data_IF_931583036300
#
_entry.id   IF_931583036300
#
_cell.length_a   1.000
_cell.length_b   1.000
_cell.length_c   1.000
_cell.angle_alpha   90.00
_cell.angle_beta   90.00
_cell.angle_gamma   90.00
#
_symmetry.space_group_name_H-M   'P 1'
#
loop_
_entity.id
_entity.type
_entity.pdbx_description
1 polymer ?
#
# COMPACT_ATOMS: atom_id res chain seq x y z
N UNK A 1 -15.53 0.09 1.68
CA UNK A 1 -14.88 -0.69 2.30
C UNK A 1 -13.47 0.60 2.61
N UNK A 2 -12.80 0.29 3.97
CA UNK A 2 -11.85 1.04 4.68
C UNK A 2 -10.89 1.43 3.71
N UNK A 3 -10.48 2.49 3.78
CA UNK A 3 -9.55 3.09 3.00
C UNK A 3 -7.97 2.68 3.82
N UNK A 4 -7.19 2.80 2.84
CA UNK A 4 -5.67 2.82 3.42
C UNK A 4 -4.55 3.52 2.50
N UNK A 5 -3.42 4.18 3.17
CA UNK A 5 -2.34 4.66 2.94
C UNK A 5 -1.67 3.88 1.91
N UNK A 6 -1.00 4.89 0.53
CA UNK A 6 -0.35 4.32 -0.74
C UNK A 6 0.85 5.16 -0.63
N UNK A 7 1.80 4.23 -0.27
CA UNK A 7 3.53 5.31 -0.80
C UNK A 7 3.73 4.73 -1.99
N UNK A 8 3.95 5.35 -2.92
CA UNK A 8 5.07 5.31 -3.99
C UNK A 8 6.43 5.76 -3.45
N UNK A 9 7.09 4.42 -4.17
CA UNK A 9 8.74 4.40 -3.67
C UNK A 9 9.53 5.85 -4.08
N UNK A 10 8.90 6.72 -4.42
CA UNK A 10 9.74 7.99 -5.57
C UNK A 10 9.41 8.76 -4.40
N UNK A 11 8.42 9.18 -3.92
CA UNK A 11 8.02 9.72 -2.46
C UNK A 11 9.05 9.58 -1.27
N UNK A 12 9.46 8.08 -1.25
CA UNK A 12 10.34 7.29 0.38
C UNK A 12 11.44 8.05 -0.17
N UNK A 13 12.27 7.78 -1.52
CA UNK A 13 13.51 8.54 -2.55
C UNK A 13 13.37 9.89 -1.87
N UNK A 14 12.48 10.82 -2.13
CA UNK A 14 12.85 12.41 -2.01
C UNK A 14 12.72 12.60 -0.27
N UNK A 15 11.99 12.10 0.26
CA UNK A 15 11.73 12.25 1.62
C UNK A 15 13.53 11.87 2.28
N UNK A 16 13.86 10.73 2.13
CA UNK A 16 14.80 10.28 2.90
C UNK A 16 16.40 11.01 2.05
N UNK A 17 16.32 11.96 0.56
CA UNK A 17 16.79 13.10 0.16
C UNK A 17 17.08 14.43 0.98
N UNK A 18 15.98 14.78 1.17
CA UNK A 18 15.86 15.96 1.91
C UNK A 18 16.20 15.70 2.78
N UNK A 19 15.81 14.70 4.18
CA UNK A 19 16.51 14.42 4.98
C UNK A 19 18.41 14.88 5.41
N UNK A 20 18.50 13.86 4.37
CA UNK A 20 20.16 13.96 4.41
C UNK A 20 20.83 14.75 3.75
N UNK A 21 19.83 15.50 3.11
CA UNK A 21 21.30 16.73 2.22
C UNK A 21 20.74 17.99 3.23
N UNK A 22 19.42 18.12 4.09
CA UNK A 22 19.07 19.56 4.76
C UNK A 22 20.02 19.20 6.44
N UNK A 23 19.94 17.82 6.77
CA UNK A 23 20.27 18.16 8.14
C UNK A 23 19.50 18.95 9.04
N UNK A 24 17.90 19.14 9.19
CA UNK A 24 17.54 19.99 9.82
C UNK A 24 16.56 19.28 11.25
N UNK A 25 17.19 17.54 11.43
CA UNK A 25 16.46 16.82 12.63
C UNK A 25 17.47 16.66 13.89
N UNK A 26 16.93 16.82 15.00
CA UNK A 26 18.03 16.34 16.18
C UNK A 26 17.44 15.35 16.72
N UNK A 27 18.17 14.47 17.25
CA UNK A 27 17.48 13.07 18.08
C UNK A 27 16.99 12.14 17.13
N UNK A 28 16.08 11.56 17.61
CA UNK A 28 15.17 10.60 17.01
C UNK A 28 13.76 11.16 16.72
N UNK A 29 13.55 10.88 15.63
CA UNK A 29 11.82 11.59 15.38
C UNK A 29 11.31 10.33 13.75
N UNK A 30 9.96 10.64 14.09
CA UNK A 30 9.32 9.82 13.05
C UNK A 30 8.56 10.85 11.68
N UNK A 31 8.62 10.96 10.58
CA UNK A 31 8.33 11.49 9.61
C UNK A 31 7.17 9.93 8.58
N UNK A 32 6.17 10.54 8.69
CA UNK A 32 4.84 9.85 7.73
C UNK A 32 5.03 10.11 6.27
N UNK A 33 5.05 9.13 5.44
CA UNK A 33 5.76 8.86 3.78
C UNK A 33 4.02 8.62 3.47
N UNK A 34 3.07 9.50 3.08
CA UNK A 34 1.82 8.68 2.08
C UNK A 34 1.66 9.86 1.34
N UNK A 35 1.70 8.73 0.36
CA UNK A 35 0.98 9.53 -1.40
C UNK A 35 -0.13 9.57 -1.86
N UNK A 36 -1.22 9.03 -1.19
CA UNK A 36 -2.13 8.78 -1.41
C UNK A 36 -2.94 7.82 -0.52
N UNK A 37 -4.65 7.92 -0.69
CA UNK A 37 -5.38 7.29 0.36
C UNK A 37 -6.58 6.82 -0.31
N UNK A 38 -6.83 5.38 -0.55
CA UNK A 38 -7.59 4.62 -1.37
C UNK A 38 -8.18 3.49 -0.77
N UNK A 39 -9.46 3.18 -1.07
CA UNK A 39 -10.01 1.42 -0.69
C UNK A 39 -9.50 0.58 -2.09
N UNK A 40 -9.64 -0.74 -1.52
CA UNK A 40 -9.34 -1.70 -2.12
C UNK A 40 -10.17 -1.88 -3.43
N UNK A 41 -10.95 -1.46 -3.54
CA UNK A 41 -12.07 -1.13 -4.77
C UNK A 41 -11.36 -0.24 -5.64
N UNK A 42 -11.06 1.17 -5.45
CA UNK A 42 -10.94 2.49 -6.27
C UNK A 42 -9.15 1.97 -6.39
N UNK A 43 -8.08 0.84 -5.85
CA UNK A 43 -7.06 0.41 -6.64
C UNK A 43 -7.77 -0.21 -7.41
N UNK A 44 -8.64 -1.18 -7.42
CA UNK A 44 -8.49 -2.49 -8.44
C UNK A 44 -9.29 -1.36 -9.88
N UNK A 45 -10.13 -0.50 -9.75
CA UNK A 45 -10.79 0.59 -10.35
C UNK A 45 -9.58 1.03 -11.50
N UNK A 46 -8.43 1.89 -10.19
CA UNK A 46 -8.13 2.53 -11.46
C UNK A 46 -6.47 1.91 -12.10
N UNK A 47 -5.97 0.28 -11.72
CA UNK A 47 -5.55 -0.31 -12.07
C UNK A 47 -6.22 -0.90 -13.28
N UNK A 48 -7.30 -1.49 -13.23
CA UNK A 48 -7.95 -2.29 -14.35
C UNK A 48 -8.02 -1.21 -15.75
N UNK A 49 -9.34 0.38 -15.71
CA UNK A 49 -8.68 0.76 -16.13
C UNK A 49 -7.58 1.63 -17.06
N UNK A 50 -6.44 1.25 -16.18
CA UNK A 50 -4.99 1.50 -17.26
C UNK A 50 -4.74 0.36 -18.35
N UNK A 51 -4.85 -1.04 -17.65
CA UNK A 51 -4.44 -2.09 -18.50
C UNK A 51 -5.78 -2.49 -20.01
N UNK A 52 -6.87 -1.97 -19.41
CA UNK A 52 -8.02 -2.32 -20.54
C UNK A 52 -8.87 -3.43 -19.59
N UNK A 53 -8.71 -4.30 -18.41
CA UNK A 53 -9.58 -4.78 -17.57
C UNK A 53 -10.56 -4.47 -16.80
N UNK A 54 -11.37 -4.86 -16.79
CA UNK A 54 -12.04 -5.29 -15.61
C UNK A 54 -11.90 -5.84 -14.45
N UNK A 55 -11.25 -4.83 -13.24
CA UNK A 55 -10.51 -6.29 -12.36
C UNK A 55 -11.53 -5.90 -10.98
N UNK A 56 -12.53 -6.81 -10.63
CA UNK A 56 -13.11 -7.15 -9.39
C UNK A 56 -12.55 -6.98 -8.17
N UNK A 57 -12.72 -6.28 -7.01
CA UNK A 57 -12.34 -6.34 -5.89
C UNK A 57 -13.13 -7.27 -5.05
N UNK A 58 -12.43 -8.34 -4.78
CA UNK A 58 -12.82 -9.23 -3.92
C UNK A 58 -12.42 -9.46 -2.45
N UNK A 59 -13.09 -9.87 -1.61
CA UNK A 59 -12.95 -9.80 -0.13
C UNK A 59 -12.77 -11.07 -0.21
N UNK A 60 -11.37 -11.61 0.44
CA UNK A 60 -11.65 -13.11 1.44
C UNK A 60 -11.17 -13.18 2.90
N UNK A 61 -12.29 -13.78 3.23
CA UNK A 61 -12.03 -14.45 4.72
C UNK A 61 -10.76 -14.85 5.13
N UNK A 62 -10.25 -14.86 5.85
CA UNK A 62 -8.89 -15.24 6.65
C UNK A 62 -8.61 -16.37 6.12
N UNK A 63 -9.34 -17.47 6.43
CA UNK A 63 -9.90 -19.05 6.25
C UNK A 63 -9.05 -18.90 4.56
N UNK A 64 -9.50 -18.29 3.82
CA UNK A 64 -9.59 -18.69 2.22
C UNK A 64 -8.01 -17.79 2.11
N UNK A 65 -8.00 -16.67 2.70
CA UNK A 65 -6.74 -16.06 2.72
C UNK A 65 -5.29 -16.94 2.60
N UNK A 66 -5.56 -17.79 3.82
CA UNK A 66 -4.39 -18.39 4.36
C UNK A 66 -4.68 -19.57 3.30
N UNK A 67 -5.46 -20.36 2.87
CA UNK A 67 -5.55 -21.66 1.93
C UNK A 67 -4.79 -21.20 0.33
N UNK A 68 -5.45 -19.91 0.07
CA UNK A 68 -4.72 -19.46 -1.12
C UNK A 68 -3.07 -19.07 -0.75
N UNK A 69 -2.93 -18.78 0.21
CA UNK A 69 -0.67 -18.69 0.30
C UNK A 69 -0.52 -19.92 0.36
N UNK A 70 -1.18 -20.99 1.40
CA UNK A 70 -0.47 -22.31 0.83
C UNK A 70 -0.65 -23.12 -0.19
N UNK A 71 -1.84 -22.59 -1.31
CA UNK A 71 -1.93 -23.43 -2.38
C UNK A 71 -0.79 -22.68 -3.19
N UNK A 72 -0.36 -21.34 -3.07
CA UNK A 72 0.89 -20.49 -3.88
C UNK A 72 2.21 -21.01 -3.25
N UNK A 73 2.03 -22.03 -2.25
CA UNK A 73 3.68 -22.80 -1.95
C UNK A 73 3.78 -21.99 -1.10
N UNK A 74 3.41 -21.12 0.03
CA UNK A 74 4.20 -20.31 1.25
C UNK A 74 4.14 -21.67 2.53
N UNK A 75 4.79 -21.71 3.24
CA UNK A 75 4.92 -22.41 4.55
C UNK A 75 3.34 -21.82 5.36
N UNK A 76 3.36 -22.65 6.20
CA UNK A 76 2.31 -22.37 6.83
C UNK A 76 2.23 -21.61 8.05
N UNK A 77 3.27 -21.43 8.24
CA UNK A 77 3.97 -20.24 9.42
C UNK A 77 3.80 -18.61 8.44
N UNK A 78 4.19 -18.73 7.75
CA UNK A 78 4.17 -17.77 6.43
C UNK A 78 2.99 -17.14 6.08
N UNK A 79 1.80 -18.71 5.63
CA UNK A 79 0.65 -18.23 5.19
C UNK A 79 0.12 -17.11 6.59
N UNK A 80 -0.16 -17.94 7.79
CA UNK A 80 -0.68 -17.42 9.08
C UNK A 80 -0.59 -15.82 9.16
N UNK A 81 1.28 -15.41 8.99
CA UNK A 81 1.54 -14.30 9.03
C UNK A 81 1.08 -13.55 8.36
N UNK A 82 0.98 -13.62 7.44
CA UNK A 82 0.52 -12.95 5.64
C UNK A 82 -1.47 -12.42 6.53
N UNK A 83 -1.79 -13.88 6.94
CA UNK A 83 -3.45 -13.56 7.05
C UNK A 83 -3.84 -12.37 7.93
N UNK A 84 -2.74 -12.99 9.16
CA UNK A 84 -3.05 -11.63 10.53
C UNK A 84 -2.32 -9.99 9.92
N UNK A 85 -1.22 -10.61 8.89
CA UNK A 85 -1.03 -8.74 8.35
C UNK A 85 -2.21 -8.41 7.57
N UNK A 86 -2.78 -9.05 7.18
CA UNK A 86 -4.19 -9.06 5.53
C UNK A 86 -5.39 -8.14 6.62
N UNK A 87 -5.74 -8.93 8.00
CA UNK A 87 -6.42 -8.88 9.03
C UNK A 87 -5.96 -6.90 9.28
N UNK A 88 -4.80 -7.14 10.16
CA UNK A 88 -4.27 -6.20 10.54
C UNK A 88 -4.63 -4.73 9.34
N UNK A 89 -4.27 -4.95 8.14
CA UNK A 89 -4.24 -3.51 7.03
C UNK A 89 -5.95 -3.47 7.18
N UNK A 90 -7.16 -4.64 7.17
CA UNK A 90 -8.34 -4.29 6.78
C UNK A 90 -8.84 -3.55 8.40
N UNK A 91 -8.34 -4.16 9.50
CA UNK A 91 -8.98 -3.16 10.68
C UNK A 91 -8.46 -2.11 11.10
N UNK A 92 -7.48 -1.50 10.29
CA UNK A 92 -6.71 -0.13 10.01
C UNK A 92 -5.46 -0.21 10.79
N UNK A 93 -5.45 -1.17 11.79
CA UNK A 93 -4.14 -1.36 13.05
C UNK A 93 -3.14 -0.51 12.56
N UNK A 94 -2.97 -1.22 10.92
CA UNK A 94 -1.11 -0.88 10.40
C UNK A 94 -0.77 0.85 10.22
N UNK A 95 -2.15 1.87 10.34
CA UNK A 95 -1.90 3.02 9.67
C UNK A 95 -2.74 3.50 10.96
N UNK A 96 -2.69 2.97 12.33
CA UNK A 96 -3.31 4.16 13.04
C UNK A 96 -2.65 5.10 13.61
N UNK A 97 -1.33 4.69 14.08
CA UNK A 97 -0.22 6.18 14.33
C UNK A 97 -0.24 7.08 13.32
N UNK A 98 0.01 6.21 12.21
CA UNK A 98 0.09 7.60 11.28
C UNK A 98 -0.86 8.55 10.79
N UNK A 99 -2.46 7.74 10.97
CA UNK A 99 -3.75 8.52 11.11
C UNK A 99 -3.91 9.65 12.15
N UNK A 100 -3.12 9.54 13.33
CA UNK A 100 -3.18 10.18 14.38
C UNK A 100 -2.20 11.24 14.30
N UNK A 101 -0.96 11.10 13.30
CA UNK A 101 -0.43 12.37 12.56
C UNK A 101 -0.66 13.04 11.79
N UNK A 102 -1.59 12.75 11.20
CA UNK A 102 -1.95 12.99 10.31
C UNK A 102 -1.40 13.74 8.82
N UNK A 103 -0.99 13.03 8.37
CA UNK A 103 0.36 13.11 7.60
C UNK A 103 0.02 13.44 6.26
N UNK A 104 0.29 14.63 5.59
CA UNK A 104 -0.02 15.86 4.22
C UNK A 104 0.39 14.69 2.82
N UNK A 105 -0.49 14.51 2.58
CA UNK A 105 -0.12 13.71 0.64
C UNK A 105 0.30 14.21 -0.27
N UNK A 106 1.28 13.63 -0.63
CA UNK A 106 1.81 13.75 -1.81
C UNK A 106 1.44 14.26 -3.40
N UNK A 107 1.88 14.90 -4.04
CA UNK A 107 1.03 14.91 -5.28
C UNK A 107 1.03 13.73 -6.28
N UNK A 108 2.06 12.59 -5.78
CA UNK A 108 2.23 11.41 -6.74
C UNK A 108 1.07 10.80 -6.17
N UNK A 109 -0.58 10.42 -7.38
CA UNK A 109 -1.69 9.47 -7.17
C UNK A 109 -1.21 8.22 -7.36
N UNK A 110 -2.08 7.44 -7.15
CA UNK A 110 -2.59 6.41 -7.48
C UNK A 110 -2.95 6.31 -9.27
N UNK A 111 -3.33 6.73 -9.69
CA UNK A 111 -2.97 7.21 -11.33
C UNK A 111 -1.83 7.11 -12.18
N UNK A 112 -1.26 7.49 -11.02
CA UNK A 112 0.70 8.21 -11.38
C UNK A 112 1.00 6.49 -11.67
N UNK A 113 1.05 5.47 -10.91
CA UNK A 113 1.58 4.31 -10.37
C UNK A 113 0.60 3.31 -11.66
N UNK A 114 -0.71 3.11 -11.60
CA UNK A 114 -0.82 2.45 -12.53
C UNK A 114 -0.48 2.90 -14.07
N UNK A 115 -0.33 3.81 -14.29
CA UNK A 115 0.69 4.34 -15.53
C UNK A 115 1.89 3.54 -15.64
N UNK A 116 2.68 3.29 -14.98
CA UNK A 116 3.92 2.81 -15.04
C UNK A 116 3.30 1.43 -14.75
N UNK A 117 2.61 1.17 -13.96
CA UNK A 117 2.38 -0.40 -13.93
C UNK A 117 2.09 -0.97 -15.16
N UNK A 118 0.69 -0.24 -16.19
CA UNK A 118 0.35 -0.62 -16.99
C UNK A 118 1.85 -0.96 -18.39
N UNK A 119 2.42 0.15 -18.58
CA UNK A 119 3.68 0.05 -19.32
C UNK A 119 4.95 -1.10 -18.91
N UNK A 120 5.03 -1.65 -17.65
CA UNK A 120 5.49 -3.19 -17.27
C UNK A 120 4.56 -4.13 -17.47
N UNK A 121 2.96 -4.09 -17.33
CA UNK A 121 2.39 -5.45 -17.25
C UNK A 121 2.52 -5.61 -19.27
N UNK A 122 2.58 -4.81 -20.38
CA UNK A 122 2.06 -4.46 -21.38
C UNK A 122 3.61 -4.68 -22.09
N UNK A 123 4.79 -4.88 -21.42
CA UNK A 123 5.75 -5.50 -21.88
C UNK A 123 6.25 -7.29 -22.13
#
# INVERSE_FOLDING_TARGET
GEKIFLTHTADIAVAAAEELLNLKFSGNSIRYIVSDERSGKEIAEAIGHTIGLDLPWIVFSDDQQKQGFLQAGLSETHAENYTILGRAIREGYMQADARKNKPQLSNTKLEDFAREFAIAFNS
#
